data_IF_096210847240
#
_entry.id   IF_096210847240
#
_cell.length_a   1.000
_cell.length_b   1.000
_cell.length_c   1.000
_cell.angle_alpha   90.00
_cell.angle_beta   90.00
_cell.angle_gamma   90.00
#
_symmetry.space_group_name_H-M   'P 1'
#
loop_
_entity.id
_entity.type
_entity.pdbx_description
1 polymer ?
#
# COMPACT_ATOMS: atom_id res chain seq x y z
N UNK A 1 -19.32 -5.09 41.05
CA UNK A 1 -19.65 -3.79 40.97
C UNK A 1 -18.99 -3.07 40.63
N UNK A 2 -17.71 -2.85 42.00
CA UNK A 2 -16.76 -1.64 41.83
C UNK A 2 -15.64 -2.01 40.73
N UNK A 3 -15.25 -3.64 39.86
CA UNK A 3 -14.30 -3.75 38.96
C UNK A 3 -15.06 -3.34 37.82
N UNK A 4 -16.48 -2.99 37.82
CA UNK A 4 -17.09 -2.59 36.29
C UNK A 4 -17.35 -1.04 36.45
N UNK A 5 -17.31 -0.56 37.77
CA UNK A 5 -18.26 1.43 38.08
C UNK A 5 -19.85 1.23 37.42
N UNK A 6 -19.96 -0.29 38.28
CA UNK A 6 -21.29 0.08 37.91
C UNK A 6 -21.86 0.33 39.61
N UNK A 7 -22.78 1.21 39.64
CA UNK A 7 -23.86 1.71 40.73
C UNK A 7 -24.77 0.22 41.21
N UNK A 8 -24.37 -0.03 42.32
CA UNK A 8 -24.90 -0.54 43.78
C UNK A 8 -26.49 -0.34 43.72
N UNK A 9 -27.39 -0.92 42.57
CA UNK A 9 -28.98 -0.62 42.67
C UNK A 9 -29.60 -1.49 43.71
N UNK A 10 -29.66 -2.96 43.90
CA UNK A 10 -29.75 -3.37 44.94
C UNK A 10 -28.97 -3.89 45.93
N UNK A 11 -29.87 -4.18 47.47
CA UNK A 11 -28.56 -4.75 48.65
C UNK A 11 -29.60 -6.18 48.61
N UNK A 12 -28.51 -6.97 49.28
CA UNK A 12 -28.77 -8.61 49.33
C UNK A 12 -30.48 -8.53 49.90
N UNK A 13 -30.35 -7.98 50.48
CA UNK A 13 -31.88 -8.10 51.53
C UNK A 13 -33.02 -7.78 50.74
N UNK A 14 -33.09 -7.22 49.56
CA UNK A 14 -34.18 -6.88 48.46
C UNK A 14 -34.35 -8.01 47.48
N UNK A 15 -33.19 -8.97 47.46
CA UNK A 15 -33.23 -10.11 46.66
C UNK A 15 -33.66 -11.71 47.31
N UNK A 16 -33.01 -11.34 48.92
CA UNK A 16 -33.13 -12.33 49.31
C UNK A 16 -34.48 -12.68 50.46
N UNK A 17 -35.78 -12.94 49.50
CA UNK A 17 -37.27 -13.30 49.71
C UNK A 17 -37.61 -13.99 49.07
N UNK A 18 -38.72 -14.27 49.19
CA UNK A 18 -39.14 -15.26 48.43
C UNK A 18 -40.06 -15.12 46.99
N UNK A 19 -40.23 -13.46 46.73
CA UNK A 19 -40.97 -12.93 45.64
C UNK A 19 -40.29 -11.60 45.63
N UNK A 20 -38.95 -11.45 44.80
CA UNK A 20 -38.36 -10.21 44.71
C UNK A 20 -38.76 -9.51 43.35
N UNK A 21 -39.21 -7.73 43.82
CA UNK A 21 -39.71 -7.07 42.49
C UNK A 21 -38.81 -6.87 41.09
N UNK A 22 -39.65 -7.80 40.40
CA UNK A 22 -38.73 -8.42 39.08
C UNK A 22 -38.78 -6.85 38.65
N UNK A 23 -39.29 -5.66 38.15
CA UNK A 23 -38.58 -4.14 37.69
C UNK A 23 -36.97 -3.97 38.61
N UNK A 24 -37.17 -4.34 39.62
CA UNK A 24 -36.13 -3.85 40.49
C UNK A 24 -34.64 -4.85 39.61
N UNK A 25 -35.11 -6.17 39.61
CA UNK A 25 -34.15 -6.75 39.34
C UNK A 25 -33.52 -6.54 37.72
N UNK A 26 -34.78 -6.65 36.94
CA UNK A 26 -34.62 -5.59 35.29
C UNK A 26 -33.78 -4.58 35.30
N UNK A 27 -34.02 -3.61 36.05
CA UNK A 27 -33.10 -2.59 36.07
C UNK A 27 -31.82 -3.36 36.20
N UNK A 28 -31.35 -3.66 37.26
CA UNK A 28 -30.13 -3.77 37.99
C UNK A 28 -29.75 -4.97 37.01
N UNK A 29 -29.90 -5.88 36.43
CA UNK A 29 -29.42 -6.74 35.14
C UNK A 29 -29.21 -5.96 34.24
N UNK A 30 -30.30 -4.97 33.83
CA UNK A 30 -30.41 -3.70 31.97
C UNK A 30 -29.01 -3.01 32.53
N UNK A 31 -28.25 -2.64 33.57
CA UNK A 31 -27.19 -1.95 34.13
C UNK A 31 -26.05 -2.89 33.41
N UNK A 32 -26.44 -4.36 33.50
CA UNK A 32 -24.99 -5.31 33.06
C UNK A 32 -24.87 -4.89 31.80
N UNK A 33 -26.13 -5.36 31.06
CA UNK A 33 -26.33 -5.80 29.76
C UNK A 33 -25.48 -4.03 29.08
N UNK A 34 -25.93 -3.14 29.52
CA UNK A 34 -25.94 -2.24 28.61
C UNK A 34 -24.05 -1.57 28.64
N UNK A 35 -23.52 -2.23 30.31
CA UNK A 35 -21.86 -2.07 30.52
C UNK A 35 -20.88 -3.36 29.04
N UNK A 36 -21.55 -4.41 29.52
CA UNK A 36 -21.03 -5.57 28.30
C UNK A 36 -21.38 -5.00 27.04
N UNK A 37 -22.42 -4.60 26.79
CA UNK A 37 -22.68 -4.45 25.65
C UNK A 37 -22.06 -3.32 24.79
N UNK A 38 -21.47 -2.42 25.92
CA UNK A 38 -21.03 -1.01 25.60
C UNK A 38 -19.26 -0.91 25.37
N UNK A 39 -19.17 -2.29 25.83
CA UNK A 39 -17.16 -3.32 26.03
C UNK A 39 -16.99 -3.82 24.94
N UNK A 40 -18.55 -4.45 24.09
CA UNK A 40 -18.78 -5.09 22.80
C UNK A 40 -18.23 -3.90 21.78
N UNK A 41 -19.36 -3.11 21.64
CA UNK A 41 -19.36 -2.04 20.50
C UNK A 41 -17.47 -1.51 20.62
N UNK A 42 -17.22 -1.24 21.98
CA UNK A 42 -16.18 -0.47 21.96
C UNK A 42 -14.77 -1.51 21.30
N UNK A 43 -15.10 -2.58 21.37
CA UNK A 43 -14.05 -3.47 21.13
C UNK A 43 -14.44 -4.23 19.24
N UNK A 44 -15.49 -4.09 19.20
CA UNK A 44 -15.87 -3.66 17.42
C UNK A 44 -15.10 -2.51 16.88
N UNK A 45 -15.33 -1.60 17.03
CA UNK A 45 -15.24 -0.42 16.53
C UNK A 45 -13.34 -0.16 16.73
N UNK A 46 -12.96 -0.41 18.07
CA UNK A 46 -11.39 -0.79 17.99
C UNK A 46 -10.70 -1.33 16.38
N UNK A 47 -11.70 -2.84 16.58
CA UNK A 47 -11.16 -3.55 15.06
C UNK A 47 -11.80 -2.97 13.88
N UNK A 48 -12.57 -2.13 13.63
CA UNK A 48 -12.65 -1.57 12.55
C UNK A 48 -11.95 -0.62 12.51
N UNK A 49 -11.27 0.42 13.44
CA UNK A 49 -10.46 1.55 12.77
C UNK A 49 -9.09 0.66 12.55
N UNK A 50 -8.42 -0.44 13.53
CA UNK A 50 -7.14 -1.25 12.87
C UNK A 50 -7.37 -1.83 11.86
N UNK A 51 -8.67 -2.08 11.25
CA UNK A 51 -8.65 -2.62 9.89
C UNK A 51 -8.50 -1.45 8.40
N UNK A 52 -9.16 -0.04 8.94
CA UNK A 52 -8.64 1.00 7.87
C UNK A 52 -6.88 1.36 8.47
N UNK A 53 -6.54 1.69 9.21
CA UNK A 53 -5.15 1.80 9.85
C UNK A 53 -4.17 1.10 8.93
N UNK A 54 -4.69 -0.51 8.71
CA UNK A 54 -3.70 -1.37 8.06
C UNK A 54 -4.13 -0.94 6.58
N UNK A 55 -5.22 -0.76 5.62
CA UNK A 55 -5.58 -0.67 4.87
C UNK A 55 -4.36 0.15 4.13
N UNK A 56 -4.24 1.31 4.79
CA UNK A 56 -3.57 2.97 4.43
C UNK A 56 -2.50 2.85 4.55
N UNK A 57 -1.75 1.93 5.71
CA UNK A 57 0.14 1.45 5.80
C UNK A 57 0.40 0.85 4.68
N UNK A 58 -0.30 -0.59 4.15
CA UNK A 58 -0.35 -1.10 2.60
C UNK A 58 -0.06 -0.54 1.31
N UNK A 59 -1.31 0.57 1.72
CA UNK A 59 -1.44 1.85 0.53
C UNK A 59 -0.13 2.64 0.32
N UNK A 60 0.62 3.28 1.83
CA UNK A 60 1.50 3.48 1.78
C UNK A 60 2.80 2.98 1.27
N UNK A 61 3.16 2.29 1.58
CA UNK A 61 4.26 0.95 1.18
C UNK A 61 4.42 0.96 0.19
N UNK A 62 2.79 0.46 -0.34
CA UNK A 62 2.72 0.60 -2.42
C UNK A 62 2.91 1.62 -3.08
N UNK A 63 2.75 2.94 -2.61
CA UNK A 63 3.08 4.23 -3.22
C UNK A 63 4.44 4.41 -3.38
N UNK A 64 5.46 3.98 -1.76
CA UNK A 64 6.77 3.77 -1.53
C UNK A 64 7.28 2.88 -2.76
N UNK A 65 7.26 1.59 -2.95
CA UNK A 65 7.36 1.00 -3.83
C UNK A 65 7.46 1.49 -5.16
N UNK A 66 6.10 2.11 -5.56
CA UNK A 66 5.98 2.69 -6.87
C UNK A 66 7.11 3.50 -7.38
N UNK A 67 7.46 4.52 -6.49
CA UNK A 67 8.23 5.67 -6.48
C UNK A 67 9.57 5.27 -6.62
N UNK A 68 9.81 4.18 -5.81
CA UNK A 68 11.10 3.51 -5.96
C UNK A 68 11.36 3.10 -6.88
N UNK A 69 11.03 2.54 -7.78
CA UNK A 69 10.96 1.30 -8.58
C UNK A 69 11.00 2.27 -10.26
N UNK A 70 10.13 3.56 -10.06
CA UNK A 70 9.83 4.38 -11.27
C UNK A 70 11.21 5.26 -11.15
N UNK A 71 11.79 5.28 -10.52
CA UNK A 71 12.78 6.47 -9.71
C UNK A 71 14.07 5.50 -10.57
N UNK A 72 14.25 3.94 -10.24
CA UNK A 72 15.03 3.20 -10.35
C UNK A 72 15.54 3.01 -12.37
N UNK A 73 14.12 2.91 -13.15
CA UNK A 73 13.71 2.89 -14.09
C UNK A 73 14.08 3.55 -14.77
N UNK A 74 13.92 4.99 -14.41
CA UNK A 74 13.89 6.58 -14.88
C UNK A 74 15.97 6.90 -14.87
N UNK A 75 16.00 6.41 -13.88
CA UNK A 75 18.02 6.58 -13.40
C UNK A 75 18.61 5.48 -14.29
N UNK A 76 18.07 4.20 -14.85
CA UNK A 76 18.89 3.74 -15.69
C UNK A 76 18.55 3.86 -17.18
N UNK A 77 17.01 4.03 -17.79
CA UNK A 77 17.23 4.74 -19.05
C UNK A 77 17.78 5.45 -19.31
N UNK A 78 17.87 7.38 -18.70
CA UNK A 78 19.30 7.98 -18.64
C UNK A 78 20.54 8.04 -18.63
N UNK A 79 20.87 6.97 -17.38
CA UNK A 79 22.64 6.31 -17.81
C UNK A 79 22.63 5.70 -18.96
N UNK A 80 21.75 4.64 -19.82
CA UNK A 80 21.97 3.75 -20.35
C UNK A 80 21.76 4.80 -22.06
N UNK A 81 21.33 5.68 -21.88
CA UNK A 81 21.07 6.74 -23.23
C UNK A 81 22.44 7.47 -23.26
N UNK A 82 22.78 8.00 -22.32
CA UNK A 82 24.11 8.65 -22.00
C UNK A 82 25.57 7.70 -22.55
N UNK A 83 25.20 5.82 -22.66
CA UNK A 83 26.10 4.83 -23.26
C UNK A 83 25.81 4.78 -24.52
N UNK A 84 24.39 3.98 -24.83
CA UNK A 84 24.55 4.42 -26.10
C UNK A 84 24.70 5.75 -27.10
N UNK A 85 24.61 6.76 -26.56
CA UNK A 85 25.22 8.07 -27.32
C UNK A 85 26.39 8.62 -27.30
N UNK A 86 27.43 7.65 -27.16
CA UNK A 86 28.84 8.18 -27.65
C UNK A 86 29.58 7.29 -28.77
N UNK A 87 29.59 8.46 -29.42
CA UNK A 87 29.76 7.92 -31.16
C UNK A 87 31.31 7.94 -31.32
N UNK A 88 31.89 7.59 -29.99
CA UNK A 88 33.51 7.45 -30.19
C UNK A 88 33.75 5.91 -30.65
N UNK A 89 34.05 5.34 -31.72
CA UNK A 89 34.30 4.23 -31.60
C UNK A 89 35.67 3.46 -31.72
N UNK A 90 35.99 2.35 -31.02
CA UNK A 90 37.68 1.66 -31.29
C UNK A 90 38.47 1.71 -32.29
N UNK A 91 39.60 2.47 -32.40
CA UNK A 91 40.43 2.48 -33.63
C UNK A 91 40.81 1.23 -33.89
N UNK A 92 40.15 0.02 -33.83
CA UNK A 92 40.76 -1.26 -34.25
C UNK A 92 39.52 -2.03 -34.66
N UNK A 93 39.94 -3.40 -35.02
CA UNK A 93 39.17 -4.16 -35.58
C UNK A 93 37.88 -4.72 -33.88
N UNK A 94 39.20 -5.50 -32.92
CA UNK A 94 38.78 -6.23 -32.26
C UNK A 94 38.22 -5.52 -31.23
N UNK A 95 38.60 -3.81 -31.07
CA UNK A 95 37.82 -3.08 -30.10
C UNK A 95 36.31 -2.98 -30.49
N UNK A 96 36.18 -2.79 -32.45
CA UNK A 96 34.69 -2.08 -32.84
C UNK A 96 33.79 -3.72 -32.47
N UNK A 97 34.42 -4.89 -32.67
CA UNK A 97 34.00 -6.19 -31.86
C UNK A 97 33.52 -6.60 -30.71
N UNK A 98 34.52 -5.80 -29.76
CA UNK A 98 33.83 -5.84 -28.59
C UNK A 98 32.77 -4.87 -27.95
N UNK A 99 32.60 -3.67 -28.86
CA UNK A 99 31.36 -2.36 -29.01
C UNK A 99 30.33 -3.04 -29.39
N UNK A 100 30.46 -4.45 -30.82
CA UNK A 100 29.29 -4.61 -31.01
C UNK A 100 28.74 -6.07 -30.15
N UNK A 101 29.87 -6.44 -29.36
CA UNK A 101 29.34 -7.11 -28.64
C UNK A 101 28.91 -7.20 -27.21
N UNK A 102 28.81 -5.66 -26.81
CA UNK A 102 28.55 -5.42 -25.38
C UNK A 102 27.01 -4.73 -26.23
N UNK A 103 27.00 -4.42 -27.06
CA UNK A 103 25.69 -3.91 -27.45
C UNK A 103 24.47 -5.21 -27.47
N UNK A 104 24.64 -6.25 -28.56
CA UNK A 104 24.32 -7.48 -28.43
C UNK A 104 23.67 -7.78 -26.61
N UNK A 105 24.50 -7.45 -26.23
CA UNK A 105 24.44 -8.32 -24.72
C UNK A 105 23.03 -6.97 -23.84
N UNK A 106 23.38 -5.88 -24.32
CA UNK A 106 22.21 -4.55 -23.69
C UNK A 106 20.93 -5.10 -24.38
N UNK A 107 21.10 -5.45 -25.81
CA UNK A 107 19.39 -5.79 -26.29
C UNK A 107 19.36 -7.02 -26.04
N UNK A 108 19.92 -8.16 -25.55
CA UNK A 108 19.41 -9.36 -25.68
C UNK A 108 19.59 -9.79 -24.16
N UNK A 109 19.84 -9.40 -22.91
CA UNK A 109 20.63 -9.52 -21.88
C UNK A 109 19.41 -8.18 -21.16
N UNK A 110 20.06 -6.83 -20.87
CA UNK A 110 19.59 -5.98 -20.18
C UNK A 110 18.51 -5.54 -20.04
N UNK A 111 18.15 -5.32 -21.62
CA UNK A 111 16.33 -4.37 -22.22
C UNK A 111 15.81 -5.01 -21.60
N UNK A 112 15.78 -6.17 -22.31
CA UNK A 112 14.15 -7.00 -21.77
C UNK A 112 13.67 -7.15 -20.44
N UNK A 113 14.77 -7.59 -19.15
CA UNK A 113 14.32 -7.24 -17.65
C UNK A 113 13.08 -5.99 -17.33
N UNK A 114 14.20 -5.05 -18.27
CA UNK A 114 13.84 -3.52 -18.03
C UNK A 114 12.27 -3.16 -18.63
N UNK A 115 12.35 -3.89 -19.81
CA UNK A 115 10.64 -3.72 -20.29
C UNK A 115 9.74 -4.22 -19.43
N UNK A 116 9.98 -5.49 -19.15
CA UNK A 116 9.07 -5.68 -18.31
C UNK A 116 8.76 -5.18 -16.87
N UNK A 117 10.06 -4.51 -16.13
CA UNK A 117 9.61 -3.52 -15.08
C UNK A 117 8.63 -2.39 -15.79
N UNK A 118 8.60 -1.92 -16.30
CA UNK A 118 7.87 -0.57 -17.25
C UNK A 118 6.62 -1.61 -17.06
N UNK A 119 6.36 -2.61 -17.56
CA UNK A 119 4.75 -2.83 -17.56
C UNK A 119 4.56 -3.79 -16.38
N UNK A 120 5.22 -3.35 -15.12
CA UNK A 120 5.33 -4.20 -13.94
C UNK A 120 4.68 -3.15 -13.29
N UNK A 121 5.42 -1.53 -13.30
CA UNK A 121 5.05 -0.23 -12.97
C UNK A 121 3.43 0.42 -13.33
N UNK A 122 3.15 -0.20 -14.69
CA UNK A 122 1.64 0.16 -14.83
C UNK A 122 0.72 -0.92 -14.05
N UNK A 123 0.87 -2.10 -14.35
CA UNK A 123 0.09 -2.85 -13.02
C UNK A 123 0.09 -2.85 -11.67
N UNK A 124 1.65 -2.20 -11.10
CA UNK A 124 1.25 -1.80 -9.84
C UNK A 124 0.52 -0.58 -9.90
N UNK A 125 0.42 0.24 -10.30
CA UNK A 125 0.19 1.54 -10.62
C UNK A 125 -1.60 1.15 -10.67
N UNK A 126 -1.90 0.73 -11.62
CA UNK A 126 -3.55 0.15 -11.65
C UNK A 126 -3.95 -0.33 -10.23
N UNK A 127 -3.28 -1.49 -9.77
CA UNK A 127 -3.89 -2.22 -8.70
C UNK A 127 -3.79 -1.08 -7.55
N UNK A 128 -3.03 -0.64 -7.12
CA UNK A 128 -2.57 0.63 -5.73
C UNK A 128 -3.94 1.63 -6.25
N UNK A 129 -4.44 1.68 -7.48
CA UNK A 129 -5.29 2.79 -7.71
C UNK A 129 -6.65 1.91 -7.33
N UNK A 130 -6.95 0.86 -7.85
CA UNK A 130 -7.92 0.31 -7.48
C UNK A 130 -8.30 -0.22 -6.45
N UNK A 131 -7.43 -0.02 -5.48
CA UNK A 131 -7.09 -0.56 -4.26
C UNK A 131 -7.97 0.09 -3.09
N UNK A 132 -6.99 1.46 -3.52
CA UNK A 132 -7.83 2.70 -3.04
C UNK A 132 -8.89 3.05 -3.21
N UNK A 133 -9.48 2.80 -4.48
CA UNK A 133 -11.26 3.21 -5.12
C UNK A 133 -11.93 1.85 -4.24
N UNK A 134 -11.92 1.06 -4.26
CA UNK A 134 -12.36 0.18 -3.42
C UNK A 134 -12.40 0.11 -1.75
N UNK A 135 -11.66 0.86 -1.58
CA UNK A 135 -11.43 0.87 0.21
C UNK A 135 -12.48 2.89 0.35
N UNK A 136 -12.95 2.74 -0.77
CA UNK A 136 -13.39 4.53 -0.92
C UNK A 136 -12.38 5.99 -0.49
N UNK A 137 -11.09 5.63 -0.91
CA UNK A 137 -10.05 6.72 -0.69
C UNK A 137 -9.93 7.61 -1.90
N UNK A 138 -9.46 8.59 -2.19
CA UNK A 138 -9.10 9.10 -3.13
C UNK A 138 -7.74 8.48 -4.20
N UNK A 139 -7.89 7.88 -5.41
CA UNK A 139 -7.12 7.08 -5.56
C UNK A 139 -5.50 8.00 -5.89
N UNK A 140 -4.39 7.24 -5.44
CA UNK A 140 -2.82 7.61 -5.77
C UNK A 140 -2.65 8.47 -7.30
N UNK A 141 -2.19 10.23 -7.45
CA UNK A 141 -1.47 10.28 -8.46
C UNK A 141 -0.28 10.32 -8.71
N UNK A 142 0.96 10.12 -9.33
CA UNK A 142 2.21 10.11 -8.89
C UNK A 142 2.43 11.14 -9.09
N UNK A 143 3.57 11.41 -8.56
CA UNK A 143 3.77 13.00 -8.41
C UNK A 143 4.94 13.29 -10.01
N UNK A 144 5.12 14.07 -10.77
CA UNK A 144 5.32 15.01 -11.48
C UNK A 144 6.33 14.08 -11.93
N UNK A 145 6.89 14.05 -13.15
CA UNK A 145 8.34 12.81 -13.55
C UNK A 145 8.41 11.49 -13.13
N UNK A 146 7.58 10.93 -12.51
CA UNK A 146 6.94 9.47 -12.01
C UNK A 146 5.72 9.32 -12.64
N UNK A 147 5.10 9.67 -13.68
CA UNK A 147 3.97 9.55 -14.06
C UNK A 147 4.05 8.48 -15.55
N UNK A 148 3.24 7.36 -15.33
CA UNK A 148 3.60 6.71 -16.52
C UNK A 148 3.56 7.08 -18.10
N UNK A 149 3.07 8.40 -17.91
CA UNK A 149 3.41 9.18 -19.29
C UNK A 149 4.74 9.49 -19.99
N UNK A 150 5.84 9.93 -18.09
CA UNK A 150 7.09 10.00 -18.35
C UNK A 150 8.34 9.20 -18.64
N UNK A 151 7.14 7.65 -17.96
CA UNK A 151 7.98 6.57 -18.33
C UNK A 151 8.26 6.83 -20.31
N UNK A 152 7.17 6.47 -20.32
CA UNK A 152 6.84 6.26 -21.96
C UNK A 152 7.68 6.82 -22.52
N UNK A 153 7.57 8.38 -22.01
CA UNK A 153 8.89 9.32 -23.35
C UNK A 153 10.31 9.33 -22.74
N UNK A 154 9.94 8.35 -21.50
CA UNK A 154 12.13 8.09 -21.47
C UNK A 154 12.42 7.23 -22.01
N UNK A 155 11.05 5.79 -22.01
CA UNK A 155 11.55 4.53 -23.37
C UNK A 155 11.75 4.91 -24.46
N UNK A 156 10.82 6.04 -25.19
CA UNK A 156 10.76 6.39 -26.59
C UNK A 156 11.89 7.13 -26.65
N UNK A 157 12.67 7.47 -25.72
CA UNK A 157 14.30 8.16 -25.84
C UNK A 157 15.17 7.56 -26.11
N UNK A 158 15.13 6.27 -25.37
CA UNK A 158 16.06 4.93 -25.41
C UNK A 158 16.00 4.64 -26.62
N UNK A 159 14.57 4.35 -27.40
CA UNK A 159 14.71 3.53 -28.31
C UNK A 159 15.29 4.51 -28.98
N UNK A 160 15.28 5.78 -29.67
CA UNK A 160 16.40 6.84 -30.38
C UNK A 160 17.78 6.88 -30.18
N UNK A 161 17.86 6.60 -29.21
CA UNK A 161 19.70 6.84 -28.55
C UNK A 161 20.19 5.79 -29.19
#
# INVERSE_FOLDING_TARGET
EDKLGLTKLLDPEDVFVEQPDEKSIITYVVTYYHYFSKMKQETVQGKRIGKVVGIAMDNDRMVQEYERLTSDLLKWIESTIQQLGDRRFANSLVGVQQQLAQFNNYRTVEKPPKFVEKGNLEVLLFTLQSKMRANNQKPYTPREGKMISDINKAWERLEKA
#
